data_IF_505026425170
#
_entry.id   IF_505026425170
#
_cell.length_a   1.000
_cell.length_b   1.000
_cell.length_c   1.000
_cell.angle_alpha   90.00
_cell.angle_beta   90.00
_cell.angle_gamma   90.00
#
_symmetry.space_group_name_H-M   'P 1'
#
loop_
_entity.id
_entity.type
_entity.pdbx_description
1 polymer ?
#
# COMPACT_ATOMS: atom_id res chain seq x y z
N UNK A 1 41.40 32.80 -13.55
CA UNK A 1 42.80 33.40 -12.57
C UNK A 1 42.74 34.15 -12.19
N UNK A 2 41.89 34.84 -11.13
CA UNK A 2 41.55 36.12 -10.54
C UNK A 2 42.03 36.16 -9.37
N UNK A 3 42.63 37.22 -8.99
CA UNK A 3 43.76 37.07 -7.63
C UNK A 3 43.07 38.35 -6.57
N UNK A 4 42.78 37.89 -5.89
CA UNK A 4 41.93 39.24 -4.70
C UNK A 4 42.66 39.48 -4.13
N UNK A 5 43.78 41.06 -3.76
CA UNK A 5 45.01 40.74 -3.31
C UNK A 5 44.23 42.07 -1.74
N UNK A 6 43.98 41.29 -0.75
CA UNK A 6 43.65 42.09 0.29
C UNK A 6 44.53 42.85 0.84
N UNK A 7 44.51 44.25 1.18
CA UNK A 7 45.36 45.62 1.63
C UNK A 7 44.52 46.13 3.31
N UNK A 8 45.90 45.46 4.22
CA UNK A 8 45.45 45.70 5.68
C UNK A 8 45.69 46.88 5.69
N UNK A 9 44.68 47.79 6.46
CA UNK A 9 44.49 48.45 6.92
C UNK A 9 44.81 48.77 8.70
N UNK A 10 45.73 49.05 9.12
CA UNK A 10 45.73 48.93 10.89
C UNK A 10 45.18 49.77 11.18
N UNK A 11 44.48 49.21 12.18
CA UNK A 11 43.87 50.91 12.97
C UNK A 11 44.07 49.99 14.30
N UNK A 12 44.92 50.50 15.28
CA UNK A 12 45.32 50.37 16.78
C UNK A 12 43.99 50.77 17.81
N UNK A 13 42.86 50.14 18.17
CA UNK A 13 42.46 50.07 19.57
C UNK A 13 42.17 49.07 20.28
N UNK A 14 42.89 48.95 21.41
CA UNK A 14 42.28 47.97 22.45
C UNK A 14 41.27 47.20 22.94
N UNK A 15 40.83 46.30 22.29
CA UNK A 15 39.59 45.74 22.60
C UNK A 15 39.81 44.59 24.04
N UNK A 16 38.75 45.06 25.30
CA UNK A 16 39.27 44.40 26.49
C UNK A 16 39.13 43.38 25.99
N UNK A 17 39.59 42.70 27.42
CA UNK A 17 39.88 40.66 27.17
C UNK A 17 38.34 40.12 27.48
N UNK A 18 37.15 40.47 28.22
CA UNK A 18 36.17 39.80 28.00
C UNK A 18 35.11 39.54 27.19
N UNK A 19 35.25 40.21 25.45
CA UNK A 19 34.58 39.83 24.65
C UNK A 19 34.69 38.89 23.80
N UNK A 20 36.79 38.67 23.76
CA UNK A 20 37.52 37.77 23.25
C UNK A 20 36.74 36.14 23.24
N UNK A 21 36.78 36.16 24.75
CA UNK A 21 36.16 35.12 25.08
C UNK A 21 35.07 34.29 24.93
N UNK A 22 33.76 34.92 25.04
CA UNK A 22 32.30 34.88 24.42
C UNK A 22 32.16 34.59 22.72
N UNK A 23 32.79 35.19 21.85
CA UNK A 23 33.59 34.74 20.32
C UNK A 23 33.97 33.72 20.28
N UNK A 24 35.10 33.36 21.16
CA UNK A 24 35.67 32.02 20.88
C UNK A 24 34.72 30.76 20.96
N UNK A 25 33.53 30.88 21.94
CA UNK A 25 32.87 30.03 22.51
C UNK A 25 31.55 30.53 21.16
N UNK A 26 31.05 31.09 20.69
CA UNK A 26 30.16 30.98 19.97
C UNK A 26 30.56 30.27 18.39
N UNK A 27 31.62 30.62 18.07
CA UNK A 27 31.93 30.07 17.21
C UNK A 27 32.58 28.64 17.24
N UNK A 28 33.27 28.23 18.33
CA UNK A 28 33.15 26.34 18.64
C UNK A 28 31.83 26.11 18.70
N UNK A 29 30.62 26.45 19.36
CA UNK A 29 29.10 26.08 18.97
C UNK A 29 28.58 25.51 17.67
N UNK A 30 29.40 27.08 16.89
CA UNK A 30 28.68 27.01 15.23
C UNK A 30 29.52 25.39 14.52
N UNK A 31 31.16 25.36 15.03
CA UNK A 31 32.00 24.32 14.50
C UNK A 31 31.26 22.55 14.88
N UNK A 32 30.60 22.83 15.65
CA UNK A 32 30.41 21.54 16.17
C UNK A 32 28.84 21.02 15.84
N UNK A 33 27.99 22.34 15.45
CA UNK A 33 26.54 22.10 14.75
C UNK A 33 26.64 21.71 13.49
N UNK A 34 27.96 21.21 12.53
CA UNK A 34 28.04 21.01 11.31
C UNK A 34 27.39 19.18 11.35
N UNK A 35 26.52 19.32 12.33
CA UNK A 35 26.07 17.69 12.20
C UNK A 35 25.11 17.72 10.38
N UNK A 36 24.88 16.78 9.95
CA UNK A 36 24.37 16.08 8.97
C UNK A 36 23.27 17.28 8.33
N UNK A 37 23.73 18.53 7.59
CA UNK A 37 22.40 19.09 6.80
C UNK A 37 21.37 17.61 6.22
N UNK A 38 20.49 17.48 7.25
CA UNK A 38 18.93 16.95 7.24
C UNK A 38 18.81 17.62 5.96
N UNK A 39 19.38 17.05 4.12
CA UNK A 39 18.29 17.30 3.42
C UNK A 39 16.96 16.93 3.44
N UNK A 40 16.30 17.53 3.13
CA UNK A 40 14.93 17.30 3.20
C UNK A 40 14.26 16.08 2.51
N UNK A 41 14.15 14.92 2.79
CA UNK A 41 13.97 13.81 1.98
C UNK A 41 13.19 14.02 1.43
N UNK A 42 12.77 14.53 0.05
CA UNK A 42 11.89 14.79 -0.74
C UNK A 42 10.90 13.42 -0.87
N UNK A 43 9.48 13.51 0.20
CA UNK A 43 8.43 12.55 -0.11
C UNK A 43 8.57 11.17 -1.07
N UNK A 44 8.61 10.16 -0.57
CA UNK A 44 8.67 9.28 -2.51
C UNK A 44 7.18 9.67 -3.15
N UNK A 45 7.73 9.28 -4.18
CA UNK A 45 6.34 9.36 -5.28
C UNK A 45 5.64 8.06 -5.26
N UNK A 46 4.50 8.05 -5.43
CA UNK A 46 3.88 6.87 -5.68
C UNK A 46 3.40 6.51 -7.01
N UNK A 47 3.13 5.16 -7.50
CA UNK A 47 3.37 5.00 -9.07
C UNK A 47 1.92 3.75 -8.89
N UNK A 48 0.52 3.56 -9.15
CA UNK A 48 0.16 2.04 -8.97
C UNK A 48 0.04 1.47 -10.58
N UNK A 49 0.47 0.32 -10.87
CA UNK A 49 0.47 -0.22 -12.32
C UNK A 49 -0.06 -1.36 -12.44
N UNK A 50 -0.84 -1.46 -13.03
CA UNK A 50 -1.00 -2.51 -13.82
C UNK A 50 -0.92 -3.22 -15.00
N UNK A 51 -0.52 -4.68 -15.28
CA UNK A 51 -0.19 -5.37 -16.34
C UNK A 51 -1.27 -6.39 -16.51
N UNK A 52 -1.72 -6.63 -17.60
CA UNK A 52 -2.41 -7.26 -18.24
C UNK A 52 -2.37 -8.01 -19.08
N UNK A 53 -2.14 -9.92 -19.53
CA UNK A 53 -2.21 -10.00 -20.41
C UNK A 53 -1.93 -11.79 -20.51
N UNK A 54 -1.58 -12.58 -21.37
CA UNK A 54 -0.71 -14.00 -21.42
C UNK A 54 -0.14 -14.30 -20.78
N UNK A 55 -0.35 -15.27 -19.46
CA UNK A 55 1.12 -16.14 -18.76
C UNK A 55 2.12 -16.55 -19.32
N UNK A 56 3.52 -15.96 -19.22
CA UNK A 56 4.23 -16.81 -19.80
C UNK A 56 5.34 -16.87 -18.80
N UNK A 57 6.37 -18.23 -18.57
CA UNK A 57 7.83 -18.32 -17.73
C UNK A 57 8.37 -17.08 -17.76
N UNK A 58 8.85 -16.23 -15.99
CA UNK A 58 9.78 -14.96 -16.06
C UNK A 58 9.20 -13.61 -16.29
N UNK A 59 7.71 -13.52 -17.18
CA UNK A 59 6.93 -11.96 -17.61
C UNK A 59 7.20 -11.56 -15.88
N UNK A 60 6.88 -11.77 -14.70
CA UNK A 60 6.41 -11.02 -13.64
C UNK A 60 8.01 -10.89 -13.55
N UNK A 61 8.87 -12.01 -13.36
CA UNK A 61 10.58 -11.60 -12.72
C UNK A 61 11.21 -10.48 -14.06
N UNK A 62 10.62 -10.07 -15.13
CA UNK A 62 11.29 -9.04 -16.43
C UNK A 62 10.69 -7.87 -15.94
N UNK A 63 8.99 -7.87 -15.88
CA UNK A 63 8.62 -6.54 -14.40
C UNK A 63 9.15 -5.99 -13.20
N UNK A 64 9.16 -6.74 -12.47
CA UNK A 64 10.22 -6.72 -11.23
C UNK A 64 11.72 -5.93 -11.52
N UNK A 65 12.26 -6.56 -12.36
CA UNK A 65 13.84 -6.57 -12.62
C UNK A 65 13.37 -5.09 -13.40
N UNK A 66 12.83 -4.46 -14.48
CA UNK A 66 12.57 -3.63 -15.11
C UNK A 66 12.23 -2.12 -13.72
N UNK A 67 11.65 -2.43 -13.06
CA UNK A 67 10.68 -1.96 -11.69
C UNK A 67 12.50 -1.64 -11.18
N UNK A 68 12.72 -2.15 -10.52
CA UNK A 68 14.47 -2.18 -10.07
C UNK A 68 15.20 -1.23 -10.40
N UNK A 69 15.17 -1.50 -11.72
CA UNK A 69 16.30 -0.90 -12.32
C UNK A 69 16.15 0.47 -12.83
N UNK A 70 14.86 0.78 -12.65
CA UNK A 70 14.43 2.30 -12.74
C UNK A 70 14.70 2.93 -11.38
N UNK A 71 15.31 2.57 -10.38
CA UNK A 71 14.97 2.58 -8.93
C UNK A 71 14.12 2.80 -7.93
N UNK A 72 12.80 2.27 -8.38
CA UNK A 72 11.45 2.35 -7.58
C UNK A 72 11.68 0.91 -6.87
N UNK A 73 10.79 1.07 -5.50
CA UNK A 73 10.54 0.17 -4.96
C UNK A 73 9.08 -1.02 -5.24
N UNK A 74 9.03 -1.66 -4.78
CA UNK A 74 7.44 -2.46 -4.65
C UNK A 74 7.38 -2.20 -3.38
N UNK A 75 6.08 -1.45 -3.04
CA UNK A 75 5.42 -1.45 -1.77
C UNK A 75 3.84 -2.53 -1.28
N UNK A 76 3.50 -2.73 -2.58
CA UNK A 76 2.47 -3.50 -2.35
C UNK A 76 2.55 -4.27 -3.66
N UNK A 77 1.60 -5.77 -4.13
CA UNK A 77 1.11 -6.22 -4.92
C UNK A 77 0.43 -7.16 -5.27
N UNK A 78 -0.53 -7.68 -6.09
CA UNK A 78 -1.34 -9.03 -6.13
C UNK A 78 -0.91 -9.42 -7.44
N UNK A 79 -1.52 -10.64 -8.15
CA UNK A 79 -1.28 -10.95 -8.82
C UNK A 79 -2.33 -12.33 -9.10
N UNK A 80 -2.98 -11.94 -10.04
CA UNK A 80 -3.97 -13.17 -10.61
C UNK A 80 -4.07 -13.95 -11.87
N UNK A 81 -4.46 -15.06 -12.02
CA UNK A 81 -4.80 -15.55 -12.90
C UNK A 81 -6.34 -15.63 -12.85
N UNK A 82 -6.83 -15.09 -14.59
CA UNK A 82 -8.14 -15.15 -14.72
C UNK A 82 -8.92 -15.55 -15.78
N UNK A 83 -9.08 -16.90 -16.19
CA UNK A 83 -9.07 -17.19 -17.40
C UNK A 83 -7.45 -17.62 -18.07
N UNK A 84 -7.49 -17.40 -19.22
CA UNK A 84 -5.98 -17.51 -19.74
C UNK A 84 -5.30 -16.47 -19.80
N UNK A 85 -5.51 -14.81 -18.77
CA UNK A 85 -5.10 -14.06 -18.84
C UNK A 85 -4.59 -13.61 -17.00
N UNK A 86 -3.18 -13.19 -17.10
CA UNK A 86 -2.58 -12.85 -15.85
C UNK A 86 -3.01 -11.10 -15.53
N UNK A 87 -2.97 -11.09 -14.37
CA UNK A 87 -3.19 -9.92 -13.87
C UNK A 87 -2.80 -9.43 -12.47
N UNK A 88 -1.55 -8.66 -13.17
CA UNK A 88 -0.41 -8.36 -11.68
C UNK A 88 -0.54 -6.68 -11.20
N UNK A 89 -0.95 -6.41 -10.63
CA UNK A 89 -1.21 -5.10 -9.94
C UNK A 89 0.09 -4.43 -8.92
N UNK A 90 0.91 -3.64 -8.81
CA UNK A 90 1.97 -2.96 -8.02
C UNK A 90 1.43 -1.54 -7.82
N UNK A 91 2.07 -1.68 -6.39
CA UNK A 91 2.14 -0.25 -5.79
C UNK A 91 3.85 -0.27 -5.97
N UNK A 92 3.87 1.27 -6.79
CA UNK A 92 5.34 1.30 -5.82
C UNK A 92 5.53 2.81 -5.77
N UNK A 93 6.82 3.09 -5.36
CA UNK A 93 7.42 4.29 -4.53
C UNK A 93 8.63 4.59 -5.27
N UNK A 94 9.34 5.64 -5.12
CA UNK A 94 10.54 6.06 -5.67
C UNK A 94 10.45 7.75 -5.76
N UNK A 95 11.70 8.33 -6.13
CA UNK A 95 12.32 9.75 -6.52
C UNK A 95 11.31 9.94 -7.46
N UNK A 96 11.15 11.32 -7.79
CA UNK A 96 10.32 12.03 -8.72
C UNK A 96 11.14 11.09 -10.08
N UNK A 97 12.52 11.72 -10.25
CA UNK A 97 13.29 10.61 -11.65
C UNK A 97 12.94 9.29 -11.59
N UNK A 98 12.97 8.41 -10.77
CA UNK A 98 12.35 7.03 -10.77
C UNK A 98 11.35 6.90 -11.15
N UNK A 99 10.45 7.47 -10.61
CA UNK A 99 9.03 7.27 -11.31
C UNK A 99 8.53 7.96 -13.52
N UNK A 100 9.41 9.31 -13.42
CA UNK A 100 8.92 9.50 -14.27
C UNK A 100 9.68 8.62 -15.32
N UNK A 101 10.98 7.70 -15.03
CA UNK A 101 11.81 6.66 -15.89
C UNK A 101 10.77 5.84 -16.05
N UNK A 102 10.09 4.88 -15.29
CA UNK A 102 9.11 4.03 -15.35
C UNK A 102 8.06 4.19 -16.11
N UNK A 103 7.21 5.45 -15.68
CA UNK A 103 6.36 5.96 -16.83
C UNK A 103 6.47 6.03 -18.37
N UNK A 104 7.80 6.16 -18.27
CA UNK A 104 8.34 6.47 -19.98
C UNK A 104 9.19 4.92 -20.43
N UNK A 105 9.55 4.00 -19.55
CA UNK A 105 10.41 3.24 -20.26
C UNK A 105 9.13 1.76 -20.11
N UNK A 106 8.11 1.63 -19.13
CA UNK A 106 7.58 0.54 -18.82
C UNK A 106 6.20 0.07 -20.02
N UNK A 107 5.83 1.47 -20.60
CA UNK A 107 5.11 0.76 -21.66
C UNK A 107 5.13 0.11 -23.11
N UNK A 108 7.03 0.71 -23.33
CA UNK A 108 7.81 0.05 -24.19
C UNK A 108 7.97 -1.47 -24.09
N UNK A 109 8.34 -1.74 -22.64
CA UNK A 109 8.64 -3.04 -21.88
C UNK A 109 7.14 -3.80 -22.18
N UNK A 110 5.98 -3.10 -21.98
CA UNK A 110 4.74 -3.83 -21.91
C UNK A 110 4.23 -4.48 -23.74
N UNK A 111 4.71 -3.32 -24.32
CA UNK A 111 4.34 -3.74 -25.78
C UNK A 111 5.41 -5.02 -25.68
N UNK A 112 6.56 -4.98 -25.63
CA UNK A 112 7.44 -6.31 -26.07
C UNK A 112 6.82 -7.91 -25.69
N UNK A 113 6.32 -7.68 -24.15
CA UNK A 113 5.90 -8.70 -23.81
C UNK A 113 4.37 -8.77 -24.01
N UNK A 114 4.19 -7.91 -24.99
CA UNK A 114 2.44 -8.20 -25.06
C UNK A 114 1.36 -7.97 -24.60
N UNK A 115 1.66 -7.15 -23.56
CA UNK A 115 0.83 -6.23 -22.23
C UNK A 115 0.67 -5.43 -22.26
N UNK A 116 -0.81 -5.33 -21.89
CA UNK A 116 -1.96 -4.07 -21.44
C UNK A 116 -1.08 -3.43 -20.06
N UNK A 117 -0.58 -2.16 -20.43
CA UNK A 117 -0.08 -1.55 -18.75
C UNK A 117 -0.74 -0.31 -18.81
N UNK A 118 -1.29 -0.35 -17.77
CA UNK A 118 -2.14 0.91 -17.07
C UNK A 118 -1.14 1.21 -15.87
N UNK A 119 -1.05 3.03 -15.60
CA UNK A 119 -0.66 3.33 -14.98
C UNK A 119 -1.66 4.70 -14.36
N UNK A 120 -0.81 4.79 -13.32
CA UNK A 120 -2.00 6.17 -12.51
C UNK A 120 -1.00 6.71 -11.27
N UNK A 121 -0.63 8.01 -11.42
CA UNK A 121 -0.44 8.17 -10.11
C UNK A 121 -0.99 8.34 -8.93
N UNK A 122 -0.54 7.81 -7.57
CA UNK A 122 -1.08 8.15 -6.12
C UNK A 122 -0.24 8.45 -5.63
N UNK A 123 -1.09 9.02 -3.97
CA UNK A 123 -0.24 9.46 -3.05
C UNK A 123 -0.05 7.93 -1.59
N UNK A 124 0.30 8.36 -1.02
CA UNK A 124 0.66 7.45 0.37
C UNK A 124 -0.47 7.82 0.64
N UNK A 125 -1.28 6.20 0.74
CA UNK A 125 -2.07 5.79 1.36
C UNK A 125 -1.82 6.24 2.87
N UNK A 126 -2.40 7.08 3.48
CA UNK A 126 -2.33 7.47 5.07
C UNK A 126 -3.34 6.30 5.90
N UNK A 127 -3.04 5.04 5.91
CA UNK A 127 -4.27 4.46 5.96
C UNK A 127 -4.76 4.97 7.79
N UNK A 128 -5.91 5.68 7.88
CA UNK A 128 -6.36 6.23 9.19
C UNK A 128 -6.79 4.66 10.00
N UNK A 129 -6.37 4.60 11.13
CA UNK A 129 -6.34 3.15 11.82
C UNK A 129 -8.17 2.65 11.67
N UNK A 130 -8.47 1.47 10.94
CA UNK A 130 -9.54 1.08 10.46
C UNK A 130 -10.25 0.50 11.67
N UNK A 131 -11.05 1.26 12.38
CA UNK A 131 -11.81 0.83 13.61
C UNK A 131 -12.02 -0.70 13.69
N UNK A 132 -12.93 -1.22 12.67
CA UNK A 132 -13.25 -2.37 12.46
C UNK A 132 -12.89 -3.29 10.83
N UNK A 133 -12.69 -4.21 11.40
CA UNK A 133 -12.71 -5.51 10.34
C UNK A 133 -13.32 -6.62 9.70
N UNK A 134 -14.62 -6.80 9.03
CA UNK A 134 -15.11 -8.08 8.93
C UNK A 134 -14.17 -8.49 7.56
N UNK A 135 -14.09 -10.27 7.92
CA UNK A 135 -13.79 -11.63 7.51
C UNK A 135 -14.94 -11.90 6.47
N UNK A 136 -15.85 -12.14 5.97
CA UNK A 136 -16.31 -13.09 5.23
C UNK A 136 -15.99 -13.65 4.51
N UNK A 137 -16.81 -15.25 4.80
CA UNK A 137 -16.62 -16.77 3.70
C UNK A 137 -17.78 -17.19 3.58
N UNK A 138 -18.22 -17.00 2.00
CA UNK A 138 -19.62 -17.62 1.92
C UNK A 138 -19.01 -19.18 1.29
N UNK A 139 -20.13 -19.83 0.93
CA UNK A 139 -20.14 -21.08 0.72
C UNK A 139 -21.83 -21.68 -0.06
N UNK A 140 -21.63 -21.40 -1.48
CA UNK A 140 -23.36 -20.91 -1.63
C UNK A 140 -23.52 -21.80 -3.04
N UNK A 141 -24.83 -22.86 -3.97
CA UNK A 141 -24.86 -22.77 -5.02
C UNK A 141 -24.92 -21.68 -5.88
N UNK A 142 -23.84 -21.61 -7.22
CA UNK A 142 -23.62 -20.92 -8.19
C UNK A 142 -24.78 -20.38 -8.76
N UNK A 143 -25.61 -19.31 -8.72
CA UNK A 143 -26.84 -18.62 -9.50
C UNK A 143 -26.44 -16.82 -9.56
N UNK A 144 -26.67 -16.30 -10.35
CA UNK A 144 -26.95 -14.76 -10.51
C UNK A 144 -26.87 -13.87 -9.65
N UNK A 145 -26.34 -12.92 -9.31
CA UNK A 145 -26.38 -11.54 -8.33
C UNK A 145 -25.90 -12.21 -6.91
N UNK A 146 -25.47 -12.91 -7.06
CA UNK A 146 -25.02 -13.80 -4.86
C UNK A 146 -23.97 -12.40 -4.88
N UNK A 147 -22.77 -12.15 -5.58
CA UNK A 147 -22.03 -11.33 -5.27
C UNK A 147 -22.68 -10.02 -5.02
N UNK A 148 -23.28 -9.74 -5.90
CA UNK A 148 -24.23 -8.36 -5.72
C UNK A 148 -25.41 -7.72 -4.20
N UNK A 149 -25.72 -9.26 -4.10
CA UNK A 149 -26.59 -9.75 -2.31
C UNK A 149 -25.54 -9.12 -1.48
N UNK A 150 -24.34 -9.52 -1.61
CA UNK A 150 -23.30 -9.60 -0.39
C UNK A 150 -22.65 -8.01 -0.40
N UNK A 151 -21.96 -7.70 -1.53
CA UNK A 151 -21.93 -6.26 -1.94
C UNK A 151 -22.62 -5.35 -1.17
N UNK A 152 -23.95 -5.29 -1.34
CA UNK A 152 -25.28 -4.51 -1.06
C UNK A 152 -25.23 -4.75 0.59
N UNK A 153 -24.74 -5.59 1.38
CA UNK A 153 -25.12 -6.01 2.40
C UNK A 153 -24.02 -5.38 3.03
N UNK A 154 -22.72 -5.51 2.63
CA UNK A 154 -21.67 -4.09 3.28
C UNK A 154 -21.89 -3.05 2.97
N UNK A 155 -22.56 -2.50 1.91
CA UNK A 155 -22.48 -1.33 1.70
C UNK A 155 -23.83 -0.63 2.42
N UNK A 156 -24.90 -1.21 2.93
CA UNK A 156 -25.90 -0.67 3.41
C UNK A 156 -25.48 -0.62 4.89
N UNK A 157 -24.15 -0.78 5.13
CA UNK A 157 -23.62 -0.84 6.59
C UNK A 157 -22.70 -0.38 6.81
N UNK A 158 -22.07 0.45 5.50
CA UNK A 158 -21.30 1.89 5.27
C UNK A 158 -20.09 1.29 4.98
N UNK A 159 -19.75 -0.19 5.40
CA UNK A 159 -18.66 -0.52 4.79
C UNK A 159 -17.73 -0.63 3.57
N UNK A 160 -16.02 -0.55 3.54
CA UNK A 160 -15.89 -0.38 2.17
C UNK A 160 -14.95 -2.14 1.65
N UNK A 161 -15.38 -2.49 0.77
CA UNK A 161 -14.62 -4.05 0.40
C UNK A 161 -13.44 -3.35 0.11
N UNK A 162 -12.41 -3.46 0.93
CA UNK A 162 -10.97 -4.19 0.75
C UNK A 162 -10.23 -5.20 -0.06
N UNK A 163 -10.58 -6.03 -0.22
CA UNK A 163 -10.33 -7.32 -1.17
C UNK A 163 -11.64 -8.48 -1.00
N UNK A 164 -11.86 -8.89 -2.32
CA UNK A 164 -12.87 -9.78 -2.84
C UNK A 164 -12.16 -10.90 -3.62
N UNK A 165 -12.97 -12.14 -3.27
CA UNK A 165 -12.04 -12.68 -4.16
C UNK A 165 -13.31 -14.25 -4.08
N UNK A 166 -13.33 -14.41 -5.34
CA UNK A 166 -14.69 -15.44 -5.66
C UNK A 166 -14.01 -16.81 -6.44
N UNK A 167 -14.73 -17.66 -6.25
CA UNK A 167 -14.40 -18.58 -7.45
C UNK A 167 -15.80 -19.89 -7.41
N UNK A 168 -15.59 -20.24 -8.67
CA UNK A 168 -17.27 -21.14 -9.04
C UNK A 168 -16.20 -22.82 -9.31
N UNK A 169 -16.74 -23.57 -8.09
CA UNK A 169 -16.30 -25.14 -8.12
C UNK A 169 -17.26 -25.66 -9.34
N UNK A 170 -16.68 -26.26 -10.11
CA UNK A 170 -17.19 -27.11 -11.30
C UNK A 170 -18.51 -28.30 -10.55
N UNK A 171 -19.68 -28.66 -11.24
CA UNK A 171 -20.28 -29.59 -10.62
C UNK A 171 -19.99 -30.82 -10.34
N UNK A 172 -20.01 -31.32 -9.52
CA UNK A 172 -19.53 -32.49 -9.24
C UNK A 172 -20.35 -33.83 -8.17
N UNK A 173 -20.37 -35.04 -9.33
CA UNK A 173 -20.96 -36.07 -8.39
C UNK A 173 -22.67 -35.66 -8.17
N UNK A 174 -23.64 -35.05 -9.52
CA UNK A 174 -24.96 -34.84 -9.17
C UNK A 174 -25.30 -33.47 -7.92
N UNK A 175 -24.01 -32.63 -7.62
CA UNK A 175 -24.19 -31.32 -6.71
C UNK A 175 -24.07 -30.24 -8.25
N UNK A 176 -24.85 -29.13 -7.50
CA UNK A 176 -24.59 -28.18 -8.65
C UNK A 176 -23.06 -27.54 -8.71
N UNK A 177 -22.99 -26.84 -9.43
CA UNK A 177 -21.76 -25.48 -9.58
C UNK A 177 -21.99 -25.25 -8.35
N UNK A 178 -20.71 -24.95 -7.55
CA UNK A 178 -20.65 -24.03 -5.79
C UNK A 178 -20.04 -22.84 -6.11
N UNK A 179 -20.63 -21.61 -5.34
CA UNK A 179 -19.34 -19.99 -5.65
C UNK A 179 -19.02 -20.50 -4.16
N UNK A 180 -18.00 -20.19 -4.30
CA UNK A 180 -17.00 -19.68 -3.05
C UNK A 180 -16.74 -18.09 -3.29
N UNK A 181 -16.56 -17.46 -2.08
CA UNK A 181 -16.21 -16.32 -1.90
C UNK A 181 -15.72 -15.50 -0.63
N UNK A 182 -15.12 -14.94 -0.85
CA UNK A 182 -14.14 -14.40 0.28
C UNK A 182 -14.03 -12.66 -0.05
N UNK A 183 -14.68 -11.99 1.35
CA UNK A 183 -14.12 -10.94 1.14
C UNK A 183 -13.69 -10.32 2.81
N UNK A 184 -12.76 -9.13 2.54
CA UNK A 184 -12.20 -8.43 3.29
C UNK A 184 -13.00 -7.23 3.50
N UNK A 185 -14.15 -6.31 4.46
CA UNK A 185 -14.41 -4.92 4.34
C UNK A 185 -14.21 -4.26 5.94
N UNK A 186 -13.94 -2.96 5.01
CA UNK A 186 -13.33 -2.28 6.52
C UNK A 186 -14.94 -1.13 6.80
N UNK A 187 -14.81 -0.98 8.22
CA UNK A 187 -15.68 0.04 8.33
C UNK A 187 -14.98 1.07 8.77
N UNK A 188 -15.74 2.48 8.25
CA UNK A 188 -14.60 3.70 8.78
C UNK A 188 -14.91 4.43 10.13
N UNK A 189 -16.27 3.80 10.54
CA UNK A 189 -16.61 3.87 12.01
C UNK A 189 -16.73 2.89 12.92
N UNK A 190 -16.72 2.89 14.28
CA UNK A 190 -16.52 1.42 15.26
C UNK A 190 -18.46 1.34 14.91
N UNK A 191 -18.42 -0.27 14.23
CA UNK A 191 -19.98 -0.75 13.79
C UNK A 191 -20.39 -1.38 15.05
N UNK A 192 -21.02 -1.33 15.81
CA UNK A 192 -21.96 -2.23 16.44
C UNK A 192 -22.03 -3.48 15.55
N UNK A 193 -21.27 -4.67 16.33
CA UNK A 193 -21.09 -5.84 15.14
C UNK A 193 -22.35 -6.12 14.82
N UNK A 194 -23.22 -6.53 15.92
CA UNK A 194 -24.56 -7.09 16.09
C UNK A 194 -25.70 -7.30 14.79
N UNK A 195 -25.36 -5.83 14.47
CA UNK A 195 -26.53 -5.43 13.50
C UNK A 195 -26.27 -6.12 12.10
N UNK A 196 -24.91 -6.07 11.89
CA UNK A 196 -23.93 -6.74 10.77
C UNK A 196 -24.08 -7.91 10.73
N UNK A 197 -24.06 -8.78 11.52
CA UNK A 197 -23.79 -10.19 12.03
C UNK A 197 -25.35 -10.57 12.05
N UNK A 198 -26.20 -10.24 11.96
CA UNK A 198 -27.86 -10.70 12.01
C UNK A 198 -28.04 -10.35 10.50
N UNK A 199 -27.92 -9.03 9.75
CA UNK A 199 -28.05 -9.12 8.41
C UNK A 199 -27.03 -9.88 7.91
N UNK A 200 -26.05 -10.50 7.66
CA UNK A 200 -24.93 -11.41 7.25
C UNK A 200 -25.82 -13.21 7.44
N UNK A 201 -26.22 -13.11 8.78
CA UNK A 201 -27.29 -14.54 8.60
C UNK A 201 -28.19 -14.68 8.01
N UNK A 202 -29.17 -13.78 8.24
CA UNK A 202 -30.66 -13.35 7.26
C UNK A 202 -30.41 -13.53 6.14
N UNK A 203 -29.41 -13.10 5.59
CA UNK A 203 -28.70 -13.19 3.96
C UNK A 203 -28.06 -14.72 3.42
N UNK A 204 -27.71 -15.39 4.72
CA UNK A 204 -26.73 -16.44 4.36
C UNK A 204 -28.19 -17.56 4.12
N UNK A 205 -29.26 -17.15 5.04
CA UNK A 205 -30.33 -18.06 5.55
C UNK A 205 -31.38 -18.19 4.10
N UNK A 206 -31.66 -16.85 3.80
CA UNK A 206 -32.09 -17.04 2.68
C UNK A 206 -31.38 -17.11 1.30
N UNK A 207 -30.39 -17.54 1.04
CA UNK A 207 -29.64 -18.13 -0.15
C UNK A 207 -29.56 -19.27 -0.05
N UNK A 208 -29.68 -19.76 1.27
CA UNK A 208 -29.21 -21.69 1.84
C UNK A 208 -27.50 -21.28 1.83
N UNK A 209 -27.15 -20.98 1.73
CA UNK A 209 -25.41 -20.18 1.96
C UNK A 209 -24.87 -20.57 3.36
N UNK A 210 -23.55 -21.52 3.41
CA UNK A 210 -22.68 -21.68 3.93
C UNK A 210 -22.01 -20.35 4.32
N UNK A 211 -22.21 -19.86 5.31
CA UNK A 211 -21.42 -18.31 5.77
C UNK A 211 -20.44 -18.53 7.26
N UNK A 212 -19.42 -18.34 7.24
CA UNK A 212 -18.59 -17.34 8.64
C UNK A 212 -18.25 -15.82 8.27
N UNK A 213 -18.72 -15.36 9.39
CA UNK A 213 -18.27 -13.39 10.01
C UNK A 213 -17.33 -13.55 10.88
N UNK A 214 -15.72 -13.06 10.85
CA UNK A 214 -15.13 -12.46 11.60
C UNK A 214 -14.91 -11.31 11.74
N UNK A 215 -15.31 -10.52 12.96
CA UNK A 215 -15.24 -8.91 13.08
C UNK A 215 -14.06 -9.01 14.08
N UNK A 216 -13.06 -8.31 13.39
CA UNK A 216 -11.74 -7.65 14.18
C UNK A 216 -12.38 -5.84 14.51
N UNK A 217 -12.17 -5.67 16.01
CA UNK A 217 -11.62 -4.25 16.29
C UNK A 217 -10.13 -4.07 16.93
N UNK A 218 -9.84 -3.07 17.11
CA UNK A 218 -8.56 -2.45 16.78
C UNK A 218 -8.31 -2.34 18.97
N UNK A 219 -8.86 -3.13 19.04
CA UNK A 219 -9.06 -3.09 20.97
C UNK A 219 -8.28 -4.72 20.94
N UNK A 220 -8.76 -5.38 19.97
CA UNK A 220 -8.55 -6.92 20.11
C UNK A 220 -6.84 -7.29 20.00
N UNK A 221 -6.31 -6.51 19.00
CA UNK A 221 -5.01 -6.38 18.75
C UNK A 221 -4.13 -6.32 19.48
N UNK A 222 -4.04 -5.40 20.64
CA UNK A 222 -3.06 -4.91 21.75
C UNK A 222 -3.38 -5.86 22.84
N UNK A 223 -4.03 -6.76 23.01
CA UNK A 223 -4.25 -7.96 23.57
C UNK A 223 -3.40 -9.32 23.67
N UNK A 224 -3.19 -9.52 22.47
CA UNK A 224 -2.38 -10.50 21.31
C UNK A 224 -0.90 -10.89 21.65
N UNK A 225 -0.61 -9.20 21.11
CA UNK A 225 0.93 -9.28 21.60
C UNK A 225 1.80 -9.36 22.57
N UNK A 226 0.47 -10.04 23.86
CA UNK A 226 1.58 -10.02 24.78
C UNK A 226 1.42 -11.59 26.02
N UNK A 227 1.91 -12.81 24.71
CA UNK A 227 1.72 -13.57 24.71
C UNK A 227 2.89 -14.52 24.38
N UNK A 228 3.94 -14.36 23.92
CA UNK A 228 4.85 -15.04 23.04
C UNK A 228 6.52 -14.16 23.72
N UNK A 229 6.56 -14.20 24.71
CA UNK A 229 8.41 -13.39 24.81
C UNK A 229 8.29 -14.24 26.15
N UNK A 230 8.11 -15.89 26.25
CA UNK A 230 9.49 -16.32 27.38
C UNK A 230 9.43 -17.59 27.01
N UNK A 231 10.45 -17.73 26.68
CA UNK A 231 11.31 -19.27 26.77
C UNK A 231 12.00 -19.51 25.65
#
# INVERSE_FOLDING_TARGET
MVRFTLREKQASHAIPALVSSFFYVYLMVISESRGKAILPQSQPHHLVITALGVDRPGIVNTITRHVSSCGCNIEDSRLAMLGDEFTFIMLLSGSWNAITLIESTLPLKGAELELLIVMKRTNARLRPPMPDTAFIQVEVADSPHIIERFTDLIDKHQMNVAELVSRITPAQHNLPPTLYIQMTAHSPTRTSGTPFEQAFNTLCQELNAQGTLRLYSVSDADSSESVSAVR
#
